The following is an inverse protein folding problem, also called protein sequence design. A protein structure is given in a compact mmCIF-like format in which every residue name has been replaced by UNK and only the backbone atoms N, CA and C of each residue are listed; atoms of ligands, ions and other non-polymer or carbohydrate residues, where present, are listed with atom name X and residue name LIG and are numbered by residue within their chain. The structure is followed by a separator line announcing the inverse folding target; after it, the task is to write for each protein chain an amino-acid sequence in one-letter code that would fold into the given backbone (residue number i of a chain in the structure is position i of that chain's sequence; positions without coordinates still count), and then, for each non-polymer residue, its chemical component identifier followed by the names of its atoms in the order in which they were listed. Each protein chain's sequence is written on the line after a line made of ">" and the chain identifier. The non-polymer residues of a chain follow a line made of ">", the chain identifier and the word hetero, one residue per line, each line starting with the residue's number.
data_IF_428797550734
#
_entry.id   IF_428797550734
#
_cell.length_a   1.000
_cell.length_b   1.000
_cell.length_c   1.000
_cell.angle_alpha   90.00
_cell.angle_beta   90.00
_cell.angle_gamma   90.00
#
_symmetry.space_group_name_H-M   'P 1'
#
loop_
_entity.id
_entity.type
_entity.pdbx_description
1 polymer ?
#
# COMPACT_ATOMS: atom_id res chain seq x y z
N UNK A 1 -8.56 -9.40 -12.37
CA UNK A 1 -7.82 -9.41 -10.96
C UNK A 1 -8.00 -7.84 -10.62
N UNK A 2 -9.00 -7.60 -9.89
CA UNK A 2 -9.30 -6.81 -9.72
C UNK A 2 -9.02 -5.94 -8.53
N UNK A 3 -8.05 -6.20 -7.82
CA UNK A 3 -8.38 -6.10 -6.23
C UNK A 3 -7.31 -4.59 -5.95
N UNK A 4 -6.84 -4.23 -6.89
CA UNK A 4 -6.34 -3.03 -7.27
C UNK A 4 -7.46 -1.89 -7.31
N UNK A 5 -7.77 -1.61 -8.69
CA UNK A 5 -8.80 -0.55 -8.93
C UNK A 5 -10.01 -0.78 -8.39
N UNK A 6 -10.54 -1.81 -7.70
CA UNK A 6 -11.65 -2.08 -6.80
C UNK A 6 -11.05 -1.32 -5.51
N UNK A 7 -10.26 -1.48 -5.73
CA UNK A 7 -10.01 -1.12 -3.63
C UNK A 7 -9.57 0.50 -3.84
N UNK A 8 -8.86 1.04 -4.97
CA UNK A 8 -8.70 2.93 -5.16
C UNK A 8 -10.29 3.09 -5.61
N UNK A 9 -11.39 2.61 -6.36
CA UNK A 9 -12.96 2.66 -6.16
C UNK A 9 -13.47 2.73 -5.03
N UNK A 10 -13.18 2.14 -4.29
CA UNK A 10 -13.63 2.04 -2.92
C UNK A 10 -13.27 3.24 -1.94
N UNK A 11 -12.17 3.55 -2.05
CA UNK A 11 -11.75 4.49 -1.28
C UNK A 11 -12.04 6.42 -1.87
N UNK A 12 -12.01 6.26 -3.15
CA UNK A 12 -12.92 7.47 -3.55
C UNK A 12 -14.19 6.98 -3.47
N UNK A 13 -15.24 6.40 -3.58
CA UNK A 13 -16.88 6.36 -3.10
C UNK A 13 -16.52 6.62 -1.41
N UNK A 14 -15.71 6.15 -0.49
CA UNK A 14 -16.01 6.68 0.90
C UNK A 14 -15.40 8.11 0.96
N UNK A 15 -15.15 8.84 0.36
CA UNK A 15 -14.62 10.01 0.14
C UNK A 15 -13.41 10.06 0.27
N UNK A 16 -12.44 9.17 0.44
CA UNK A 16 -11.16 9.24 0.41
C UNK A 16 -10.07 9.26 -1.01
N UNK A 17 -9.41 10.78 -1.69
CA UNK A 17 -8.83 10.35 -2.42
C UNK A 17 -7.22 10.57 -2.74
N UNK A 18 -6.69 9.38 -3.01
CA UNK A 18 -5.79 8.88 -3.11
C UNK A 18 -4.42 9.73 -3.50
N UNK A 19 -4.94 10.65 -4.56
CA UNK A 19 -3.77 11.72 -5.46
C UNK A 19 -3.18 12.61 -4.34
N UNK A 20 -1.82 12.61 -4.28
CA UNK A 20 -1.03 13.61 -3.89
C UNK A 20 -0.62 12.96 -2.59
N UNK A 21 -1.27 12.04 -1.89
CA UNK A 21 -1.21 11.70 -0.54
C UNK A 21 -0.02 10.62 -0.45
N UNK A 22 0.53 10.21 0.78
CA UNK A 22 1.43 9.26 0.64
C UNK A 22 0.73 7.82 1.55
N UNK A 23 1.00 6.81 1.46
CA UNK A 23 0.42 5.14 1.49
C UNK A 23 1.51 4.53 2.23
N UNK A 24 1.11 3.73 2.96
CA UNK A 24 2.12 2.33 3.36
C UNK A 24 1.04 1.69 2.73
N UNK A 25 1.98 -0.06 2.29
CA UNK A 25 1.53 -0.65 2.07
C UNK A 25 2.25 -2.04 3.24
N UNK A 26 1.80 -2.47 3.57
CA UNK A 26 2.25 -3.85 4.40
C UNK A 26 1.34 -5.04 3.65
N UNK A 27 2.76 -5.76 3.38
CA UNK A 27 2.48 -7.11 2.54
C UNK A 27 2.55 -6.66 1.13
N UNK A 28 3.52 -7.27 0.66
CA UNK A 28 4.08 -6.48 -1.32
C UNK A 28 3.82 -8.60 -2.10
N UNK A 29 2.80 -9.17 -1.29
CA UNK A 29 1.89 -10.61 -2.18
C UNK A 29 1.38 -10.37 -3.32
N UNK A 30 0.65 -10.67 -3.88
CA UNK A 30 -0.38 -10.78 -4.89
C UNK A 30 -1.10 -9.60 -4.93
N UNK A 31 -2.04 -9.42 -3.50
CA UNK A 31 -3.12 -8.65 -3.45
C UNK A 31 -2.88 -7.29 -3.38
N UNK A 32 -1.29 -7.41 -2.27
CA UNK A 32 -0.44 -5.99 -1.99
C UNK A 32 0.14 -5.29 -2.97
N UNK A 33 1.09 -6.56 -3.72
CA UNK A 33 1.33 -5.89 -5.58
C UNK A 33 0.20 -4.88 -6.03
N UNK A 34 -0.85 -5.60 -6.50
CA UNK A 34 -2.08 -5.43 -7.38
C UNK A 34 -2.54 -3.68 -6.59
N UNK A 35 -2.51 -3.70 -5.00
CA UNK A 35 -3.18 -2.29 -4.90
C UNK A 35 -2.05 -1.58 -4.97
N UNK A 36 -0.70 -1.68 -4.50
CA UNK A 36 0.51 -0.33 -4.87
C UNK A 36 0.75 -0.32 -6.28
N UNK A 37 0.20 -0.69 -6.80
CA UNK A 37 0.68 -0.73 -8.42
C UNK A 37 -1.03 0.53 -8.88
N UNK A 38 -2.42 -0.02 -8.29
CA UNK A 38 -3.30 1.00 -8.57
C UNK A 38 -2.58 2.09 -7.37
N UNK A 39 -2.60 1.91 -6.50
CA UNK A 39 -2.22 3.82 -5.97
C UNK A 39 -1.45 4.45 -6.63
N UNK A 40 -0.01 3.97 -7.24
CA UNK A 40 0.63 4.62 -8.16
C UNK A 40 0.28 4.91 -9.22
N UNK A 41 -0.91 4.47 -9.97
CA UNK A 41 -1.58 4.65 -10.98
C UNK A 41 -2.49 5.99 -10.23
N UNK A 42 -3.14 6.03 -9.74
CA UNK A 42 -3.71 6.91 -8.44
C UNK A 42 -3.31 8.23 -8.34
N UNK A 43 -1.83 8.16 -8.24
CA UNK A 43 -1.36 9.55 -8.20
C UNK A 43 -1.12 9.67 -6.97
N UNK A 44 -0.55 8.60 -5.84
CA UNK A 44 -0.01 8.74 -4.85
C UNK A 44 0.96 9.58 -4.49
N UNK A 45 1.78 10.52 -3.92
CA UNK A 45 3.05 10.96 -3.72
C UNK A 45 3.89 10.22 -3.45
N UNK A 46 3.93 9.60 -2.50
CA UNK A 46 4.77 8.51 -1.80
C UNK A 46 4.18 6.98 -1.47
N UNK A 47 4.62 5.65 -1.91
CA UNK A 47 4.46 4.46 -1.03
C UNK A 47 5.97 3.69 -0.27
N UNK A 48 5.43 3.60 0.82
CA UNK A 48 6.26 2.91 2.09
C UNK A 48 5.83 1.73 1.61
N UNK A 49 6.97 0.45 1.07
CA UNK A 49 6.41 -0.67 1.03
C UNK A 49 7.15 -1.61 2.30
N UNK A 50 6.25 -2.59 2.96
CA UNK A 50 6.92 -3.37 4.00
C UNK A 50 6.28 -4.98 3.51
N UNK A 51 7.18 -5.56 3.97
CA UNK A 51 6.94 -7.02 3.59
C UNK A 51 7.80 -7.88 5.13
N UNK A 52 7.15 -9.14 5.57
CA UNK A 52 8.46 -9.56 6.24
C UNK A 52 9.64 -9.80 5.65
N UNK A 53 9.71 -10.27 3.83
CA UNK A 53 10.57 -10.89 3.21
C UNK A 53 11.23 -9.95 2.24
N UNK A 54 12.11 -8.85 2.55
CA UNK A 54 13.01 -7.58 2.02
C UNK A 54 12.75 -7.79 0.11
N UNK A 55 13.24 -9.07 -0.11
CA UNK A 55 13.49 -9.78 -1.50
C UNK A 55 12.20 -9.29 -2.46
N UNK A 56 10.87 -9.48 -1.22
CA UNK A 56 9.40 -9.33 -2.82
C UNK A 56 9.18 -7.81 -2.63
N UNK A 57 9.69 -6.82 -1.06
CA UNK A 57 9.06 -5.88 -0.93
C UNK A 57 10.10 -4.90 -2.42
N UNK A 58 11.63 -5.43 -2.45
CA UNK A 58 12.59 -4.81 -3.55
C UNK A 58 12.01 -5.00 -4.71
N UNK A 59 11.55 -6.13 -5.35
CA UNK A 59 11.07 -6.66 -6.76
C UNK A 59 9.88 -5.65 -7.16
N UNK A 60 9.15 -5.66 -5.86
CA UNK A 60 7.72 -4.56 -6.30
C UNK A 60 8.14 -3.05 -6.57
N UNK A 61 8.92 -2.62 -5.56
CA UNK A 61 9.47 -1.20 -5.48
C UNK A 61 10.12 -1.17 -7.19
N UNK A 62 11.20 -2.25 -7.65
CA UNK A 62 11.59 -1.95 -8.93
C UNK A 62 10.59 -1.88 -10.04
N UNK A 63 9.86 -2.71 -10.13
CA UNK A 63 8.50 -2.83 -10.76
C UNK A 63 7.56 -1.70 -10.84
N UNK A 64 7.66 -0.84 -9.92
CA UNK A 64 6.55 0.54 -9.76
C UNK A 64 7.83 1.41 -10.06
N UNK A 65 8.91 1.63 -9.70
CA UNK A 65 9.77 2.33 -10.41
C UNK A 65 9.87 2.34 -11.93
N UNK A 66 9.44 1.45 -12.58
CA UNK A 66 9.83 1.13 -13.98
C UNK A 66 8.53 2.33 -14.40
N UNK A 67 7.53 2.11 -14.04
CA UNK A 67 6.32 2.49 -14.35
C UNK A 67 6.07 4.01 -14.39
N UNK A 68 6.69 4.17 -12.92
CA UNK A 68 6.22 5.68 -11.93
C UNK A 68 8.09 5.92 -11.78
N UNK A 69 8.61 6.65 -12.47
CA UNK A 69 9.80 6.65 -11.82
C UNK A 69 10.09 7.75 -10.82
N UNK A 70 8.97 8.88 -11.13
CA UNK A 70 9.03 10.32 -10.25
C UNK A 70 8.39 9.59 -8.77
N UNK A 71 7.72 8.47 -8.36
CA UNK A 71 6.68 7.68 -7.04
C UNK A 71 8.07 7.62 -6.50
N UNK A 72 8.22 8.69 -4.95
CA UNK A 72 8.80 8.55 -4.09
C UNK A 72 8.58 6.92 -3.60
N UNK A 73 9.77 6.13 -2.87
CA UNK A 73 9.39 5.11 -2.50
C UNK A 73 10.07 4.42 -1.72
N UNK A 74 9.83 4.57 -0.26
CA UNK A 74 10.64 4.03 0.64
C UNK A 74 10.29 2.35 1.14
N UNK A 75 11.74 1.68 1.81
CA UNK A 75 11.24 0.39 1.70
C UNK A 75 11.35 -0.02 3.04
N UNK A 76 10.69 -1.16 3.62
CA UNK A 76 11.02 -1.77 4.82
C UNK A 76 10.89 -0.55 6.41
N UNK A 77 9.98 0.01 6.39
CA UNK A 77 9.76 1.27 7.58
C UNK A 77 8.27 0.61 7.63
N UNK A 78 7.84 0.15 8.60
CA UNK A 78 6.36 0.07 8.48
C UNK A 78 5.91 0.90 9.81
N UNK A 79 6.54 2.10 10.34
CA UNK A 79 5.97 3.50 10.94
C UNK A 79 4.61 3.94 9.92
N UNK A 80 3.32 3.76 10.42
CA UNK A 80 2.22 4.14 10.10
C UNK A 80 2.69 5.96 9.96
N UNK A 81 3.09 6.41 11.17
CA UNK A 81 3.02 7.73 11.20
C UNK A 81 3.47 8.95 10.06
N UNK A 82 3.13 9.81 9.82
CA UNK A 82 2.97 10.27 8.50
C UNK A 82 2.23 9.79 6.98
N UNK A 83 1.54 8.88 7.41
CA UNK A 83 0.85 8.66 6.27
C UNK A 83 -0.77 8.51 6.25
N UNK A 84 -1.07 8.93 5.08
CA UNK A 84 -2.91 9.81 4.98
C UNK A 84 -3.82 7.85 4.77
N UNK A 85 -2.75 7.29 4.47
CA UNK A 85 -3.40 5.84 3.70
C UNK A 85 -2.41 4.54 4.63
N UNK A 86 -2.81 3.62 5.36
CA UNK A 86 -2.19 2.50 5.61
C UNK A 86 -2.98 1.30 4.82
N UNK A 87 -2.44 0.72 4.00
CA UNK A 87 -3.01 -0.69 3.84
C UNK A 87 -2.18 -2.05 4.33
N UNK A 88 -3.41 -3.20 5.57
CA UNK A 88 -2.54 -4.23 5.08
C UNK A 88 -2.96 -5.11 4.48
N UNK A 89 -2.54 -5.26 3.97
CA UNK A 89 -2.21 -6.42 2.65
C UNK A 89 -2.02 -8.14 3.19
N UNK A 90 -1.77 -8.10 4.66
CA UNK A 90 -1.23 -9.19 4.71
C UNK A 90 -2.13 -10.49 5.23
N UNK A 91 -2.16 -11.50 5.58
CA UNK A 91 -3.29 -12.44 6.11
C UNK A 91 -3.39 -12.03 7.60
N UNK A 92 -2.42 -11.09 8.18
CA UNK A 92 -2.81 -10.75 10.07
C UNK A 92 -3.89 -9.36 9.83
N UNK A 93 -4.65 -10.09 10.89
CA UNK A 93 -5.83 -8.85 11.27
C UNK A 93 -7.17 -9.43 10.34
N UNK A 94 -7.06 -10.55 9.70
CA UNK A 94 -8.66 -11.21 9.48
C UNK A 94 -8.86 -12.28 10.27
N UNK A 95 -8.51 -12.66 11.30
CA UNK A 95 -9.44 -13.43 12.36
C UNK A 95 -9.85 -12.05 13.12
N UNK A 96 -11.13 -12.59 13.58
CA UNK A 96 -11.81 -11.49 14.60
C UNK A 96 -10.94 -11.57 15.95
N UNK A 97 -9.83 -12.47 16.35
CA UNK A 97 -9.04 -12.51 17.71
C UNK A 97 -7.76 -11.53 17.39
N UNK A 98 -7.78 -11.24 16.01
CA UNK A 98 -6.36 -10.32 15.98
C UNK A 98 -6.55 -8.98 16.31
N UNK A 99 -5.75 -8.27 17.42
CA UNK A 99 -5.36 -6.85 18.00
C UNK A 99 -5.37 -6.13 16.81
N UNK A 100 -6.49 -5.60 16.25
CA UNK A 100 -6.98 -4.14 15.88
C UNK A 100 -6.07 -3.04 16.22
N UNK A 101 -5.64 -2.57 15.36
CA UNK A 101 -4.62 -1.42 15.89
C UNK A 101 -5.85 -0.25 16.16
N UNK A 102 -5.75 -0.03 17.22
CA UNK A 102 -6.81 1.07 18.01
C UNK A 102 -5.83 2.28 17.92
N UNK A 103 -6.79 2.76 16.32
CA UNK A 103 -6.03 4.60 15.97
C UNK A 103 -6.27 5.30 17.46
N UNK A 104 -5.72 6.09 18.08
CA UNK A 104 -6.14 6.94 18.66
C UNK A 104 -5.82 8.43 17.26
#
# INVERSE_FOLDING_TARGET
>A
MFDGEGFVLGLRRKGFNPQGTRALVVGSGGVGSAIAASLAAAGVSALTLYDTRPEVAHALAGRLHQHYPQLDITLMQPDPAGHELVVNATPLGMKASDPTAAGR
#
